data_IF_409793691884
#
_entry.id   IF_409793691884
#
_cell.length_a   1.000
_cell.length_b   1.000
_cell.length_c   1.000
_cell.angle_alpha   90.00
_cell.angle_beta   90.00
_cell.angle_gamma   90.00
#
_symmetry.space_group_name_H-M   'P 1'
#
loop_
_entity.id
_entity.type
_entity.pdbx_description
1 polymer ?
#
# COMPACT_ATOMS: atom_id res chain seq x y z
N UNK A 1 -21.44 11.97 12.48
CA UNK A 1 -21.21 11.74 11.05
C UNK A 1 -20.22 11.96 10.57
N UNK A 2 -19.02 11.60 9.84
CA UNK A 2 -17.98 11.69 9.16
C UNK A 2 -17.62 12.56 8.53
N UNK A 3 -17.16 13.76 9.44
CA UNK A 3 -16.50 15.04 9.14
C UNK A 3 -14.71 14.68 8.32
N UNK A 4 -14.11 14.05 9.15
CA UNK A 4 -13.11 13.66 9.36
C UNK A 4 -12.06 12.88 8.08
N UNK A 5 -12.69 12.87 6.90
CA UNK A 5 -12.61 11.71 5.65
C UNK A 5 -12.85 12.53 4.34
N UNK A 6 -13.88 13.85 4.55
CA UNK A 6 -14.19 14.43 3.60
C UNK A 6 -13.45 16.20 3.35
N UNK A 7 -13.44 16.75 2.06
CA UNK A 7 -13.21 18.25 2.27
C UNK A 7 -11.37 18.10 2.54
N UNK A 8 -10.66 17.72 2.42
CA UNK A 8 -9.26 18.26 2.46
C UNK A 8 -8.89 19.04 2.05
N UNK A 9 -7.96 19.70 2.05
CA UNK A 9 -7.40 20.75 1.52
C UNK A 9 -5.73 20.27 1.70
N UNK A 10 -4.98 21.05 0.58
CA UNK A 10 -3.37 21.17 0.47
C UNK A 10 -2.84 21.84 2.00
N UNK A 11 -3.70 22.88 2.77
CA UNK A 11 -3.61 23.48 3.82
C UNK A 11 -3.51 22.15 4.98
N UNK A 12 -3.96 21.17 4.46
CA UNK A 12 -4.32 20.31 5.93
C UNK A 12 -3.23 19.66 5.46
N UNK A 13 -2.31 19.37 4.63
CA UNK A 13 -1.23 18.69 4.42
C UNK A 13 0.15 18.98 5.25
N UNK A 14 0.17 19.37 6.21
CA UNK A 14 1.05 20.03 6.96
C UNK A 14 1.41 19.12 8.28
N UNK A 15 2.59 19.31 8.96
CA UNK A 15 3.03 18.18 10.70
C UNK A 15 2.28 19.10 11.53
N UNK A 16 1.57 18.54 12.85
CA UNK A 16 1.06 19.13 13.91
C UNK A 16 0.23 20.00 13.41
N UNK A 17 -0.57 19.91 12.27
CA UNK A 17 -2.13 20.36 11.75
C UNK A 17 -3.14 19.92 12.51
N UNK A 18 -4.30 20.38 11.68
CA UNK A 18 -5.31 19.79 12.46
C UNK A 18 -5.80 18.15 11.57
N UNK A 19 -5.28 17.60 11.45
CA UNK A 19 -5.21 16.50 11.13
C UNK A 19 -3.96 15.27 11.90
N UNK A 20 -3.30 16.24 12.53
CA UNK A 20 -2.35 15.69 13.40
C UNK A 20 -1.23 14.76 12.56
N UNK A 21 -1.06 14.71 11.19
CA UNK A 21 0.36 14.60 10.59
C UNK A 21 1.48 14.13 11.38
N UNK A 22 2.38 13.56 11.55
CA UNK A 22 3.62 13.47 11.69
C UNK A 22 4.22 14.37 10.43
N UNK A 23 5.60 14.54 10.54
CA UNK A 23 6.62 14.86 9.74
C UNK A 23 6.78 13.79 8.39
N UNK A 24 7.03 12.43 9.19
CA UNK A 24 7.22 11.48 8.34
C UNK A 24 5.66 11.06 7.18
N UNK A 25 4.57 11.17 7.74
CA UNK A 25 3.93 10.96 6.96
C UNK A 25 3.83 11.94 5.67
N UNK A 26 4.55 13.18 6.04
CA UNK A 26 4.75 14.11 4.80
C UNK A 26 5.52 14.06 3.85
N UNK A 27 6.93 13.64 4.80
CA UNK A 27 7.62 13.20 3.09
C UNK A 27 8.16 12.02 3.25
N UNK A 28 7.48 11.01 3.62
CA UNK A 28 7.07 9.85 2.58
C UNK A 28 6.86 10.00 1.45
N UNK A 29 6.37 11.27 0.87
CA UNK A 29 5.74 11.61 -0.36
C UNK A 29 7.15 12.18 -1.05
N UNK A 30 7.26 11.59 -2.58
CA UNK A 30 7.73 12.45 -3.34
C UNK A 30 7.69 13.56 -3.35
N UNK A 31 8.84 14.57 -3.48
CA UNK A 31 8.49 16.40 -3.43
C UNK A 31 7.65 16.90 -4.54
N UNK A 32 6.58 17.87 -4.41
CA UNK A 32 6.18 18.26 -5.40
C UNK A 32 4.74 17.50 -5.42
N UNK A 33 4.35 15.99 -5.82
CA UNK A 33 3.82 14.96 -6.47
C UNK A 33 2.19 14.89 -5.63
N UNK A 34 2.12 15.68 -4.26
CA UNK A 34 0.82 15.60 -3.53
C UNK A 34 0.16 16.47 -3.79
N UNK A 35 -1.15 15.54 -4.11
CA UNK A 35 -2.76 16.83 -4.48
C UNK A 35 -3.20 16.18 -3.54
N UNK A 36 -4.83 16.62 -3.61
CA UNK A 36 -6.10 16.37 -2.77
C UNK A 36 -6.68 15.31 -3.96
N UNK A 37 -7.40 14.65 -3.54
CA UNK A 37 -8.46 14.01 -4.87
C UNK A 37 -9.93 13.34 -4.09
N UNK A 38 -10.54 13.39 -4.33
CA UNK A 38 -12.23 12.61 -3.57
C UNK A 38 -12.05 10.80 -4.57
N UNK A 39 -12.11 10.28 -3.48
CA UNK A 39 -12.48 9.14 -3.39
C UNK A 39 -14.49 8.83 -3.61
N UNK A 40 -14.59 7.87 -5.08
CA UNK A 40 -16.33 7.82 -4.79
C UNK A 40 -16.71 6.59 -3.93
N UNK A 41 -17.83 6.71 -3.41
CA UNK A 41 -18.41 5.39 -2.78
C UNK A 41 -18.35 4.11 -3.71
N UNK A 42 -17.84 2.62 -3.11
CA UNK A 42 -17.36 1.94 -4.08
C UNK A 42 -16.22 2.03 -4.73
N UNK A 43 -15.22 2.53 -4.07
CA UNK A 43 -14.28 2.89 -4.58
C UNK A 43 -12.84 1.73 -3.68
N UNK A 44 -12.38 0.77 -4.89
CA UNK A 44 -11.79 -0.29 -3.73
C UNK A 44 -10.30 0.10 -3.60
N UNK A 45 -9.65 -0.28 -2.55
CA UNK A 45 -8.60 0.10 -2.11
C UNK A 45 -7.83 -1.10 -1.29
N UNK A 46 -6.74 -1.18 -1.56
CA UNK A 46 -5.63 -2.45 -1.39
C UNK A 46 -4.75 -1.89 -0.42
N UNK A 47 -3.88 -2.98 0.06
CA UNK A 47 -2.81 -2.73 0.77
C UNK A 47 -1.74 -4.11 1.01
N UNK A 48 -0.85 -4.42 1.36
CA UNK A 48 -0.05 -5.35 1.51
C UNK A 48 0.44 -5.50 2.82
N UNK A 49 0.01 -6.11 3.85
CA UNK A 49 0.70 -6.07 5.49
C UNK A 49 0.51 -7.31 6.34
N UNK A 50 1.18 -7.10 6.69
CA UNK A 50 1.49 -8.48 8.51
C UNK A 50 -0.19 -8.07 8.53
N UNK A 51 -0.83 -9.21 8.75
CA UNK A 51 -2.24 -9.38 9.20
C UNK A 51 -3.51 -8.45 8.60
N UNK A 52 -4.30 -8.28 9.14
CA UNK A 52 -5.76 -7.73 8.90
C UNK A 52 -5.83 -6.18 8.61
N UNK A 53 -4.84 -5.32 8.88
CA UNK A 53 -5.12 -3.77 9.04
C UNK A 53 -6.43 -3.26 9.97
N UNK A 54 -6.15 -3.79 11.62
CA UNK A 54 -7.19 -3.58 12.18
C UNK A 54 -7.37 -2.25 12.51
N UNK A 55 -8.56 -1.52 13.03
CA UNK A 55 -8.75 -0.17 13.04
C UNK A 55 -7.98 0.00 14.46
N UNK A 56 -7.17 0.82 14.77
CA UNK A 56 -6.79 1.51 15.93
C UNK A 56 -7.82 2.53 17.17
N UNK A 57 -7.89 2.22 17.85
CA UNK A 57 -9.14 3.06 18.72
C UNK A 57 -8.73 4.67 18.66
N UNK A 58 -7.12 4.83 18.65
CA UNK A 58 -6.50 6.68 18.56
C UNK A 58 -6.61 6.58 16.81
N UNK A 59 -6.27 6.20 16.34
CA UNK A 59 -5.50 6.50 14.66
C UNK A 59 -6.14 6.25 13.91
N UNK A 60 -7.84 5.30 14.01
CA UNK A 60 -8.53 4.75 12.48
C UNK A 60 -7.59 3.25 12.55
N UNK A 61 -8.02 3.06 11.15
CA UNK A 61 -7.56 2.00 10.25
C UNK A 61 -6.29 2.75 9.45
N UNK A 62 -5.28 2.29 9.40
CA UNK A 62 -3.71 2.21 8.54
C UNK A 62 -4.38 3.48 7.44
N UNK A 63 -3.81 4.64 7.59
CA UNK A 63 -4.10 5.54 6.41
C UNK A 63 -3.55 5.45 5.03
N UNK A 64 -2.61 4.33 4.88
CA UNK A 64 -1.61 4.40 3.72
C UNK A 64 -2.51 3.24 2.41
N UNK A 65 -2.81 3.40 1.43
CA UNK A 65 -3.34 2.70 0.57
C UNK A 65 -3.11 2.85 -0.60
N UNK A 66 -3.44 1.61 -1.73
CA UNK A 66 -3.50 1.81 -3.11
C UNK A 66 -4.55 1.27 -3.65
N UNK A 67 -4.49 1.89 -5.09
CA UNK A 67 -6.05 1.74 -5.91
C UNK A 67 -6.26 0.15 -6.05
N UNK A 68 -7.05 -0.72 -6.23
CA UNK A 68 -7.36 -1.99 -6.57
C UNK A 68 -6.81 -2.23 -8.02
N UNK A 69 -7.87 -1.28 -8.76
CA UNK A 69 -8.11 -0.87 -10.19
C UNK A 69 -7.13 0.00 -10.28
N UNK A 70 -6.60 0.74 -12.21
CA UNK A 70 -6.04 1.73 -12.83
C UNK A 70 -7.13 3.11 -11.93
N UNK A 71 -5.70 4.28 -11.42
CA UNK A 71 -6.45 5.15 -11.02
C UNK A 71 -5.47 6.09 -11.58
N UNK A 72 -5.75 7.51 -12.28
CA UNK A 72 -5.12 8.35 -12.83
C UNK A 72 -3.65 7.94 -13.14
N UNK A 73 -2.41 8.20 -12.63
CA UNK A 73 -1.11 8.14 -13.10
C UNK A 73 -0.77 6.55 -12.83
N UNK A 74 -1.37 6.09 -11.73
CA UNK A 74 -1.54 4.90 -11.23
C UNK A 74 -2.49 3.86 -12.49
N UNK A 75 -1.57 2.99 -13.27
CA UNK A 75 -1.71 2.63 -14.90
C UNK A 75 -2.25 1.03 -14.54
N UNK A 76 -1.70 0.63 -13.00
CA UNK A 76 -1.99 -0.70 -12.96
C UNK A 76 -2.67 -0.97 -11.47
N UNK A 77 -2.73 -0.60 -10.91
CA UNK A 77 -3.29 -1.00 -9.24
C UNK A 77 -2.71 -2.21 -8.73
N UNK A 78 -3.52 -3.37 -8.13
CA UNK A 78 -3.41 -4.09 -7.61
C UNK A 78 -3.87 -5.14 -8.54
N UNK A 79 -4.40 -5.43 -9.82
CA UNK A 79 -4.58 -6.30 -10.80
C UNK A 79 -3.35 -5.69 -11.50
N UNK A 80 -3.12 -5.08 -12.04
CA UNK A 80 -1.63 -4.63 -12.83
C UNK A 80 -0.28 -5.48 -12.07
N UNK A 81 -0.58 -4.95 -10.90
CA UNK A 81 0.38 -5.74 -9.94
C UNK A 81 1.00 -7.22 -9.90
N UNK A 82 -0.28 -7.64 -9.72
CA UNK A 82 -0.57 -9.69 -9.81
C UNK A 82 -0.16 -9.96 -10.80
N UNK A 83 -0.69 -9.45 -12.00
CA UNK A 83 -0.08 -10.07 -13.34
C UNK A 83 1.58 -9.52 -13.59
N UNK A 84 1.93 -8.86 -13.37
CA UNK A 84 3.60 -8.58 -13.47
C UNK A 84 4.24 -9.46 -12.38
N UNK A 85 3.98 -9.70 -11.28
CA UNK A 85 4.07 -10.81 -10.58
C UNK A 85 3.85 -12.20 -10.94
N UNK A 86 3.22 -12.35 -11.61
CA UNK A 86 2.92 -13.53 -12.65
C UNK A 86 3.61 -13.82 -13.99
N UNK A 87 3.82 -12.94 -14.44
CA UNK A 87 5.05 -12.25 -15.74
C UNK A 87 6.47 -12.81 -15.13
N UNK A 88 6.55 -12.25 -14.59
CA UNK A 88 8.13 -12.39 -13.64
C UNK A 88 8.23 -13.85 -13.04
N UNK A 89 7.18 -13.97 -12.56
CA UNK A 89 6.73 -15.53 -11.86
C UNK A 89 7.89 -15.40 -10.43
N UNK A 90 7.18 -14.23 -9.92
CA UNK A 90 7.68 -13.83 -8.15
C UNK A 90 6.46 -13.74 -8.10
N UNK A 91 6.47 -13.56 -6.32
CA UNK A 91 5.27 -13.24 -5.57
C UNK A 91 4.66 -11.85 -5.67
N UNK A 92 3.55 -11.85 -5.33
CA UNK A 92 2.86 -10.26 -5.15
C UNK A 92 3.59 -9.43 -4.47
N UNK A 93 3.61 -10.08 -3.10
CA UNK A 93 4.51 -8.87 -2.49
C UNK A 93 5.86 -8.69 -2.78
N UNK A 94 7.00 -9.63 -3.38
CA UNK A 94 7.80 -9.27 -3.89
C UNK A 94 7.83 -8.20 -5.30
N UNK A 95 6.80 -8.44 -5.77
CA UNK A 95 6.35 -7.48 -6.57
C UNK A 95 6.26 -5.95 -6.26
N UNK A 96 5.45 -6.01 -4.97
CA UNK A 96 4.73 -4.75 -4.55
C UNK A 96 6.03 -4.19 -4.19
N UNK A 97 7.25 -4.33 -3.36
CA UNK A 97 8.00 -4.17 -2.98
C UNK A 97 9.37 -3.24 -4.28
N UNK A 98 9.00 -3.68 -5.31
CA UNK A 98 9.81 -2.60 -6.24
C UNK A 98 9.09 -1.79 -6.53
N UNK A 99 7.95 -1.23 -6.05
CA UNK A 99 6.71 -0.66 -6.78
C UNK A 99 5.87 0.16 -5.46
N UNK A 100 6.34 -0.02 -3.89
CA UNK A 100 6.20 0.47 -2.83
C UNK A 100 7.52 0.62 -1.98
N UNK A 101 7.88 1.78 -1.25
CA UNK A 101 8.90 1.95 -0.41
C UNK A 101 8.52 1.52 0.62
N UNK A 102 8.26 0.13 0.60
CA UNK A 102 8.21 -0.54 2.19
C UNK A 102 9.52 -1.13 2.26
N UNK A 103 10.57 -0.99 3.70
CA UNK A 103 11.61 -1.40 3.80
C UNK A 103 11.25 -2.94 4.48
N UNK A 104 12.12 -3.68 3.96
CA UNK A 104 12.03 -5.21 4.23
C UNK A 104 11.68 -5.39 6.18
N UNK A 105 12.87 -5.01 7.09
CA UNK A 105 12.55 -4.66 8.50
C UNK A 105 11.29 -4.05 8.75
N UNK A 106 10.18 -2.88 8.09
CA UNK A 106 8.97 -2.99 8.98
C UNK A 106 7.37 -3.78 8.31
N UNK A 107 8.26 -4.27 7.55
CA UNK A 107 6.48 -4.82 7.24
C UNK A 107 6.65 -6.40 6.51
N UNK A 108 6.19 -7.41 6.36
CA UNK A 108 6.64 -8.62 6.60
C UNK A 108 5.41 -8.75 4.68
N UNK A 109 4.65 -8.12 4.76
CA UNK A 109 3.89 -7.90 3.37
C UNK A 109 2.86 -9.54 3.30
N UNK A 110 2.77 -9.98 4.54
CA UNK A 110 2.10 -11.57 3.73
C UNK A 110 0.45 -11.30 3.40
N UNK A 111 -0.08 -10.16 3.64
CA UNK A 111 -1.56 -10.21 3.54
C UNK A 111 -2.12 -9.29 2.66
N UNK A 112 -2.30 -9.80 1.20
CA UNK A 112 -3.11 -8.54 0.72
C UNK A 112 -4.92 -8.72 1.58
N UNK A 113 -4.71 -6.95 1.75
CA UNK A 113 -6.27 -6.47 2.12
C UNK A 113 -7.11 -5.79 1.38
N UNK A 114 -7.72 -5.96 1.08
CA UNK A 114 -9.10 -5.20 0.20
C UNK A 114 -10.16 -4.30 1.10
N UNK A 115 -10.55 -3.33 1.27
CA UNK A 115 -11.90 -2.73 0.91
C UNK A 115 -12.51 -1.65 0.36
N UNK A 116 -13.62 -1.55 0.28
CA UNK A 116 -14.51 -0.52 -0.18
C UNK A 116 -14.81 0.84 0.21
N UNK A 117 -14.65 1.49 0.11
CA UNK A 117 -14.89 2.98 0.40
C UNK A 117 -16.71 2.82 0.69
N UNK A 118 -17.23 3.21 1.14
CA UNK A 118 -18.83 3.51 2.01
C UNK A 118 -19.86 4.58 1.42
N UNK A 119 -18.25 5.52 1.69
CA UNK A 119 -18.59 7.36 1.62
C UNK A 119 -17.57 8.06 0.68
N UNK A 120 -17.84 8.99 0.30
CA UNK A 120 -17.39 9.75 -0.12
C UNK A 120 -16.06 10.10 0.88
N UNK A 121 -14.12 9.85 0.27
CA UNK A 121 -13.47 10.35 0.61
C UNK A 121 -12.54 11.31 0.00
N UNK A 122 -12.04 11.96 0.78
CA UNK A 122 -11.01 13.06 0.73
C UNK A 122 -9.46 12.33 0.45
N UNK A 123 -8.83 12.22 -0.03
CA UNK A 123 -7.08 11.65 -0.02
C UNK A 123 -6.13 12.21 -0.07
N UNK A 124 -5.14 12.24 0.23
CA UNK A 124 -3.94 13.30 -0.34
C UNK A 124 -3.34 12.02 -1.25
N UNK A 125 -2.71 12.32 -2.53
CA UNK A 125 -2.46 10.91 -3.58
C UNK A 125 -1.52 11.83 -4.41
N UNK A 126 -0.52 11.14 -4.27
CA UNK A 126 1.22 11.38 -4.60
C UNK A 126 2.09 9.63 -5.07
N UNK A 127 2.89 10.11 -5.32
CA UNK A 127 4.16 9.21 -5.62
C UNK A 127 4.72 9.08 -4.28
N UNK A 128 5.42 8.01 -3.67
CA UNK A 128 6.33 7.80 -2.37
C UNK A 128 7.67 8.36 -3.00
N UNK A 129 8.61 8.60 -1.97
CA UNK A 129 9.83 8.83 -2.18
C UNK A 129 10.44 7.57 -1.85
N UNK A 130 11.73 7.13 -2.92
CA UNK A 130 11.92 5.99 -2.90
C UNK A 130 13.04 5.83 -1.58
N UNK A 131 12.73 4.83 -1.42
CA UNK A 131 13.93 4.50 0.21
C UNK A 131 14.67 3.18 0.08
N UNK A 132 15.60 3.44 0.79
CA UNK A 132 16.64 2.40 1.06
C UNK A 132 16.05 0.82 1.78
N UNK A 133 16.19 -0.11 0.99
CA UNK A 133 15.38 -1.34 1.06
C UNK A 133 15.40 -1.81 2.57
N UNK A 134 16.86 -1.37 3.42
CA UNK A 134 16.22 -1.75 4.95
C UNK A 134 16.67 -0.06 5.55
N UNK A 135 15.57 0.23 6.75
CA UNK A 135 15.29 1.48 7.22
C UNK A 135 16.51 1.61 7.97
N UNK A 136 17.05 0.56 9.00
CA UNK A 136 18.45 0.27 9.37
C UNK A 136 19.41 -0.48 9.04
N UNK A 137 20.66 -0.25 8.42
CA UNK A 137 21.84 -1.12 7.68
C UNK A 137 22.01 -2.34 9.29
N UNK A 138 22.13 -1.97 10.39
CA UNK A 138 22.87 -2.57 11.77
C UNK A 138 21.86 -3.97 11.67
N UNK A 139 20.40 -3.58 11.07
CA UNK A 139 18.85 -4.82 11.53
C UNK A 139 19.05 -5.75 9.86
N UNK A 140 20.25 -5.67 9.11
CA UNK A 140 20.05 -6.33 7.84
C UNK A 140 20.25 -7.81 8.20
N UNK A 141 19.66 -8.58 7.95
CA UNK A 141 18.99 -10.26 7.79
C UNK A 141 19.34 -10.74 6.68
N UNK A 142 20.37 -11.47 6.27
CA UNK A 142 20.48 -12.27 4.31
C UNK A 142 19.26 -13.23 4.95
N UNK A 143 18.89 -13.79 6.17
CA UNK A 143 17.73 -14.57 6.17
C UNK A 143 16.57 -13.98 5.79
N UNK A 144 16.18 -13.24 5.99
CA UNK A 144 14.80 -12.33 5.72
C UNK A 144 14.63 -12.00 4.32
N UNK A 145 16.45 -10.97 4.02
CA UNK A 145 16.47 -10.72 2.65
C UNK A 145 16.00 -12.30 1.82
N UNK A 146 16.15 -13.21 1.95
CA UNK A 146 16.13 -14.52 1.47
C UNK A 146 14.75 -14.78 1.64
N UNK A 147 13.88 -14.53 2.42
CA UNK A 147 12.97 -15.30 2.61
C UNK A 147 12.21 -14.46 1.80
N UNK A 148 12.39 -13.01 1.76
CA UNK A 148 11.09 -12.21 1.27
C UNK A 148 11.25 -12.02 -0.35
N UNK A 149 12.55 -12.67 -1.01
CA UNK A 149 13.25 -12.67 -2.24
C UNK A 149 12.37 -13.83 -2.95
N UNK A 150 12.35 -14.98 -1.89
CA UNK A 150 12.29 -16.34 -2.58
C UNK A 150 10.57 -16.56 -2.55
N UNK A 151 10.09 -15.46 -1.77
CA UNK A 151 8.06 -15.88 -1.64
C UNK A 151 7.61 -16.78 -1.05
N UNK A 152 6.39 -16.84 -0.65
CA UNK A 152 6.14 -17.85 -0.21
C UNK A 152 5.42 -19.04 -1.01
N UNK A 153 5.18 -18.38 -1.99
CA UNK A 153 4.65 -19.34 -3.01
C UNK A 153 5.35 -21.02 -3.41
N UNK A 154 4.81 -21.77 -3.58
CA UNK A 154 5.94 -22.73 -4.73
C UNK A 154 5.65 -22.51 -5.71
N UNK A 155 7.25 -22.16 -6.25
CA UNK A 155 7.52 -22.67 -7.58
C UNK A 155 7.93 -20.99 -8.14
N UNK A 156 7.20 -19.89 -7.33
CA UNK A 156 8.14 -18.75 -7.62
C UNK A 156 9.40 -18.63 -7.72
N UNK A 157 10.05 -17.88 -8.35
CA UNK A 157 11.57 -17.50 -8.55
C UNK A 157 12.12 -16.31 -7.58
N UNK A 158 12.95 -16.18 -6.79
CA UNK A 158 13.57 -15.45 -6.09
C UNK A 158 13.37 -14.28 -6.58
N UNK A 159 12.52 -12.77 -6.38
CA UNK A 159 12.97 -11.87 -6.81
C UNK A 159 14.20 -10.99 -6.43
N UNK A 160 14.72 -10.42 -7.28
CA UNK A 160 16.16 -10.03 -6.94
C UNK A 160 15.58 -8.13 -6.33
N UNK A 161 15.45 -7.77 -4.81
CA UNK A 161 15.11 -6.49 -4.87
C UNK A 161 16.62 -5.76 -4.62
N UNK A 162 16.25 -4.56 -5.01
CA UNK A 162 17.21 -3.64 -5.39
C UNK A 162 17.68 -2.89 -3.89
N UNK A 163 18.89 -1.75 -4.21
CA UNK A 163 19.38 -1.51 -2.93
C UNK A 163 18.35 0.04 -2.68
N UNK A 164 17.74 0.43 -3.35
CA UNK A 164 16.57 1.22 -3.31
C UNK A 164 15.42 0.85 -3.81
N UNK A 165 14.06 0.66 -3.07
CA UNK A 165 13.14 0.48 -3.34
C UNK A 165 12.05 1.45 -3.60
N UNK A 166 10.80 1.72 -4.34
CA UNK A 166 9.71 2.31 -4.50
C UNK A 166 10.39 2.98 -5.61
N UNK A 167 11.43 2.45 -6.63
CA UNK A 167 12.31 3.39 -7.62
C UNK A 167 11.06 3.70 -8.96
N UNK A 168 10.08 2.97 -9.25
CA UNK A 168 9.72 2.59 -10.14
C UNK A 168 8.14 3.60 -10.51
N UNK A 169 7.95 4.66 -9.51
CA UNK A 169 6.90 5.74 -9.20
C UNK A 169 5.67 5.17 -8.81
N UNK A 170 5.93 5.03 -7.09
CA UNK A 170 5.21 4.23 -6.26
C UNK A 170 4.00 5.28 -5.69
N UNK A 171 2.82 5.43 -6.73
CA UNK A 171 1.81 6.22 -6.42
C UNK A 171 0.93 5.63 -5.22
N UNK A 172 0.34 6.45 -4.06
CA UNK A 172 -0.17 6.06 -3.19
C UNK A 172 -1.34 6.68 -2.34
N UNK A 173 -2.06 6.53 -1.94
CA UNK A 173 -3.29 7.27 -1.14
C UNK A 173 -2.71 7.66 0.66
N UNK A 174 -2.96 8.60 0.85
CA UNK A 174 -3.13 9.05 2.37
C UNK A 174 -4.28 9.29 2.54
N UNK A 175 -5.35 8.68 3.48
CA UNK A 175 -6.40 8.77 3.98
C UNK A 175 -6.55 8.73 5.60
N UNK A 176 -6.36 10.10 6.02
CA UNK A 176 -5.90 10.08 7.60
C UNK A 176 -7.40 9.93 8.52
N UNK A 177 -6.97 9.60 9.49
CA UNK A 177 -8.28 9.21 10.35
C UNK A 177 -9.70 8.21 9.45
N UNK A 178 -9.03 7.32 8.90
CA UNK A 178 -9.95 6.72 8.18
C UNK A 178 -10.41 5.44 9.27
N UNK A 179 -11.95 4.50 9.42
CA UNK A 179 -12.26 4.23 10.15
C UNK A 179 -13.64 3.03 9.45
N UNK A 180 -13.47 1.90 9.89
CA UNK A 180 -14.41 0.74 9.48
C UNK A 180 -15.83 1.38 9.44
N UNK A 181 -15.88 2.54 9.98
CA UNK A 181 -17.49 3.02 9.32
C UNK A 181 -17.79 3.52 7.98
N UNK A 182 -16.38 4.29 7.58
CA UNK A 182 -16.28 4.71 6.19
C UNK A 182 -16.26 3.64 5.36
N UNK A 183 -15.57 2.25 5.48
CA UNK A 183 -15.10 1.39 4.51
C UNK A 183 -16.34 -0.43 5.21
N UNK A 184 -15.94 -0.49 3.44
CA UNK A 184 -16.00 -2.25 4.38
C UNK A 184 -15.40 -2.91 3.56
N UNK A 185 -14.72 -4.07 4.74
CA UNK A 185 -13.87 -4.73 4.53
C UNK A 185 -14.20 -5.77 3.61
N UNK A 186 -13.18 -5.98 2.36
CA UNK A 186 -13.77 -7.14 1.60
C UNK A 186 -12.98 -8.19 1.52
N UNK A 187 -11.57 -7.84 1.16
CA UNK A 187 -11.28 -10.02 1.15
C UNK A 187 -9.85 -9.44 1.73
N UNK A 188 -9.20 -10.42 3.00
CA UNK A 188 -8.21 -10.48 3.63
C UNK A 188 -7.73 -12.30 2.58
N UNK A 189 -6.55 -12.16 2.00
CA UNK A 189 -5.99 -13.19 1.18
C UNK A 189 -4.53 -13.59 1.58
N UNK A 190 -3.94 -14.79 1.65
CA UNK A 190 -2.24 -14.94 1.87
C UNK A 190 -1.64 -13.79 0.19
N UNK A 191 -0.85 -13.39 0.57
CA UNK A 191 -0.54 -12.45 -0.67
C UNK A 191 0.97 -13.32 -1.32
N UNK A 192 1.03 -14.32 -0.46
CA UNK A 192 2.26 -15.47 -1.10
C UNK A 192 1.48 -16.44 -1.84
N UNK A 193 -0.09 -16.55 -2.02
CA UNK A 193 -1.23 -17.48 -2.31
C UNK A 193 -1.64 -16.67 -3.88
N UNK A 194 -0.15 -17.19 -4.48
CA UNK A 194 -0.83 -16.55 -6.08
C UNK A 194 -2.07 -16.86 -7.09
N UNK A 195 -2.26 -18.22 -6.65
CA UNK A 195 -3.57 -18.44 -7.36
C UNK A 195 -5.04 -18.21 -6.31
N UNK A 196 -5.12 -18.17 -5.03
CA UNK A 196 -6.08 -17.55 -4.32
C UNK A 196 -6.34 -15.95 -4.87
N UNK A 197 -4.69 -15.32 -5.26
CA UNK A 197 -5.02 -13.94 -5.43
C UNK A 197 -5.45 -13.89 -6.79
N UNK A 198 -5.32 -14.74 -8.05
CA UNK A 198 -6.06 -15.09 -9.29
C UNK A 198 -7.26 -15.08 -9.23
N UNK A 199 -8.01 -15.88 -8.43
CA UNK A 199 -8.98 -16.46 -8.28
C UNK A 199 -9.74 -14.97 -8.21
N UNK A 200 -9.25 -14.29 -7.08
CA UNK A 200 -9.93 -13.05 -6.15
C UNK A 200 -10.29 -12.07 -7.54
N UNK A 201 -8.97 -11.93 -8.21
CA UNK A 201 -8.88 -11.15 -9.78
C UNK A 201 -9.21 -11.44 -10.96
N UNK A 202 -10.28 -12.46 -10.71
CA UNK A 202 -10.87 -12.94 -12.22
C UNK A 202 -9.82 -13.42 -12.82
N UNK A 203 -8.90 -13.95 -13.01
CA UNK A 203 -7.98 -14.90 -13.58
C UNK A 203 -7.76 -16.35 -14.07
N UNK A 204 -8.41 -16.93 -12.88
CA UNK A 204 -8.29 -18.19 -12.76
C UNK A 204 -9.93 -18.48 -12.24
#
# INVERSE_FOLDING_TARGET
MGENVTNLTMDDFKAGGRLGLRDSDITAFGAGTVRVVELPVGFRLFKLTKGEAPQHPTYGVTPWWSPVMPYREDCEGALGRYEQAKLNKIDMSSMVRYMSAVCIDWNDLDNYVEVVTKVKISAFWGTFAAQKKWSDEGNKRMTKETWVSRGGSQGAQPAVLPDDIGVLEAWQFFIPKLKDEHIKRDSIINAHDMIALGIHFGFV
#
